data_IF_501090410625
#
_entry.id   IF_501090410625
#
_cell.length_a   1.000
_cell.length_b   1.000
_cell.length_c   1.000
_cell.angle_alpha   90.00
_cell.angle_beta   90.00
_cell.angle_gamma   90.00
#
_symmetry.space_group_name_H-M   'P 1'
#
loop_
_entity.id
_entity.type
_entity.pdbx_description
1 polymer ?
#
# COMPACT_ATOMS: atom_id res chain seq x y z
N UNK A 1 -7.29 1.05 15.59
CA UNK A 1 -6.62 0.97 13.62
C UNK A 1 -6.24 2.61 13.35
N UNK A 2 -4.61 2.97 13.26
CA UNK A 2 -4.12 4.19 13.29
C UNK A 2 -4.99 4.77 11.46
N UNK A 3 -4.42 5.83 10.90
CA UNK A 3 -4.68 6.50 9.59
C UNK A 3 -3.94 5.12 8.92
N UNK A 4 -4.27 5.25 7.57
CA UNK A 4 -3.25 4.12 6.35
C UNK A 4 -2.52 4.95 5.73
N UNK A 5 -1.31 4.47 6.18
CA UNK A 5 0.19 5.27 5.02
C UNK A 5 0.80 4.03 4.01
N UNK A 6 0.93 4.81 3.01
CA UNK A 6 1.64 4.29 1.90
C UNK A 6 3.30 4.88 2.20
N UNK A 7 4.62 3.89 1.91
CA UNK A 7 5.86 4.17 2.08
C UNK A 7 6.45 3.72 0.45
N UNK A 8 7.14 4.72 -0.04
CA UNK A 8 7.92 4.14 -1.13
C UNK A 8 9.12 3.16 -0.67
N UNK A 9 10.28 2.67 -1.50
CA UNK A 9 11.47 2.03 -1.20
C UNK A 9 12.31 2.78 -0.19
N UNK A 10 12.13 4.48 -1.08
CA UNK A 10 13.13 5.47 -0.46
C UNK A 10 12.69 5.80 1.50
N UNK A 11 11.48 5.98 1.53
CA UNK A 11 11.38 6.01 2.81
C UNK A 11 11.54 4.78 3.96
N UNK A 12 10.80 3.95 3.42
CA UNK A 12 11.09 2.54 4.60
C UNK A 12 12.37 1.88 4.36
N UNK A 13 13.30 2.64 3.35
CA UNK A 13 14.74 2.20 3.70
C UNK A 13 15.48 3.20 4.73
N UNK A 14 15.24 4.46 4.49
CA UNK A 14 15.27 5.63 5.33
C UNK A 14 15.21 4.96 7.18
N UNK A 15 14.41 4.19 7.27
CA UNK A 15 13.57 3.93 8.65
C UNK A 15 14.73 3.33 9.50
N UNK A 16 15.12 3.34 11.04
CA UNK A 16 15.59 2.38 11.79
C UNK A 16 14.41 1.08 12.26
N UNK A 17 14.98 0.50 13.25
CA UNK A 17 14.42 -0.63 13.56
C UNK A 17 12.78 -0.43 14.64
N UNK A 18 13.29 1.04 15.18
CA UNK A 18 12.45 1.91 15.99
C UNK A 18 11.31 2.21 15.63
N UNK A 19 11.85 2.95 14.65
CA UNK A 19 11.18 4.17 13.71
C UNK A 19 9.97 3.30 13.02
N UNK A 20 10.15 2.17 12.70
CA UNK A 20 9.32 1.37 11.75
C UNK A 20 8.16 0.74 13.19
N UNK A 21 9.01 0.31 14.15
CA UNK A 21 8.09 -0.38 15.35
C UNK A 21 7.13 1.24 15.60
N UNK A 22 7.31 2.18 15.64
CA UNK A 22 6.72 3.33 15.90
C UNK A 22 5.56 3.61 14.99
N UNK A 23 5.88 3.55 13.69
CA UNK A 23 5.60 3.89 12.65
C UNK A 23 4.11 1.97 12.77
N UNK A 24 4.18 0.89 12.61
CA UNK A 24 3.20 0.15 13.11
C UNK A 24 2.37 0.31 13.94
N UNK A 25 2.61 1.07 15.04
CA UNK A 25 2.09 1.34 16.13
C UNK A 25 0.88 2.22 16.06
N UNK A 26 1.24 3.62 15.13
CA UNK A 26 0.77 4.54 14.36
C UNK A 26 -0.62 4.43 13.44
N UNK A 27 0.53 3.74 12.60
CA UNK A 27 -0.48 3.23 11.00
C UNK A 27 -0.60 1.93 10.68
N UNK A 28 -2.05 1.92 10.01
CA UNK A 28 -2.34 0.88 8.64
C UNK A 28 -1.49 0.67 7.63
N UNK A 29 -0.08 0.31 7.49
CA UNK A 29 0.98 0.16 6.27
C UNK A 29 0.08 -0.35 5.50
N UNK A 30 -0.43 0.27 4.21
CA UNK A 30 -0.58 -0.16 3.03
C UNK A 30 0.59 -0.77 2.09
N UNK A 31 1.19 -2.00 1.64
CA UNK A 31 2.39 -2.17 1.44
C UNK A 31 1.97 -2.39 -0.35
N UNK A 32 1.93 -1.20 -1.33
CA UNK A 32 1.85 -1.83 -2.26
C UNK A 32 2.83 -2.49 -3.14
N UNK A 33 2.29 -4.15 -4.44
CA UNK A 33 3.22 -4.84 -4.88
C UNK A 33 4.53 -4.39 -4.78
N UNK A 34 4.65 -2.78 -5.30
CA UNK A 34 5.53 -2.85 -5.85
C UNK A 34 6.88 -2.63 -5.11
N UNK A 35 6.19 -2.18 -4.12
CA UNK A 35 7.24 -1.79 -2.74
C UNK A 35 8.24 -3.42 -2.57
N UNK A 36 7.17 -4.59 -2.25
CA UNK A 36 8.18 -5.98 -2.37
C UNK A 36 9.23 -6.36 -3.88
N UNK A 37 8.38 -5.87 -4.60
CA UNK A 37 9.21 -6.04 -6.34
C UNK A 37 10.59 -5.12 -6.28
N UNK A 38 10.37 -3.99 -5.65
CA UNK A 38 11.74 -3.36 -5.38
C UNK A 38 12.57 -3.80 -4.69
N UNK A 39 12.11 -4.47 -3.58
CA UNK A 39 12.51 -5.01 -2.13
C UNK A 39 13.47 -6.50 -2.91
N UNK A 40 12.88 -7.18 -3.31
CA UNK A 40 13.16 -8.58 -4.52
C UNK A 40 14.27 -8.01 -5.32
N UNK A 41 13.97 -7.11 -6.06
CA UNK A 41 15.03 -6.62 -6.81
C UNK A 41 16.57 -6.53 -6.52
N UNK A 42 16.77 -6.03 -5.14
CA UNK A 42 17.85 -5.43 -4.92
C UNK A 42 18.16 -7.00 -4.48
N UNK A 43 18.09 -8.55 -4.38
CA UNK A 43 18.79 -9.71 -4.44
C UNK A 43 19.50 -9.85 -5.34
N UNK A 44 19.37 -8.60 -6.80
CA UNK A 44 20.36 -8.71 -7.51
C UNK A 44 20.90 -7.54 -8.16
N UNK A 45 21.32 -6.47 -7.04
CA UNK A 45 21.84 -5.43 -7.33
C UNK A 45 23.07 -5.85 -6.53
N UNK A 46 24.12 -5.52 -7.31
CA UNK A 46 25.50 -4.96 -7.04
C UNK A 46 26.21 -6.47 -7.94
N UNK A 47 27.53 -6.00 -7.58
CA UNK A 47 28.38 -7.27 -7.82
C UNK A 47 28.63 -8.13 -6.89
N UNK A 48 28.54 -8.37 -5.46
CA UNK A 48 28.50 -9.28 -3.78
C UNK A 48 27.18 -9.26 -3.93
N UNK A 49 27.04 -10.83 -4.32
CA UNK A 49 25.27 -11.67 -4.06
C UNK A 49 25.26 -11.67 -2.93
N UNK A 50 26.01 -11.70 -1.51
CA UNK A 50 26.10 -11.88 0.02
C UNK A 50 25.67 -10.70 0.19
N UNK A 51 26.41 -9.47 -0.14
CA UNK A 51 25.63 -8.08 0.36
C UNK A 51 24.15 -7.71 0.13
N UNK A 52 24.02 -8.53 -1.29
CA UNK A 52 22.72 -7.86 -2.46
C UNK A 52 21.88 -9.07 -1.32
N UNK A 53 21.83 -9.92 -0.93
CA UNK A 53 21.20 -11.32 0.18
C UNK A 53 21.06 -10.31 1.27
N UNK A 54 22.20 -10.01 1.82
CA UNK A 54 21.65 -9.06 3.12
C UNK A 54 20.97 -8.15 3.50
N UNK A 55 20.56 -6.82 2.73
CA UNK A 55 20.45 -5.59 2.29
C UNK A 55 18.83 -6.24 1.83
N UNK A 56 18.83 -7.21 0.83
CA UNK A 56 17.20 -7.27 0.93
C UNK A 56 16.35 -8.07 2.06
N UNK A 57 17.59 -8.86 3.13
CA UNK A 57 16.67 -9.30 4.02
C UNK A 57 16.34 -8.33 5.20
N UNK A 58 17.21 -7.74 4.84
CA UNK A 58 17.60 -5.99 6.29
C UNK A 58 15.93 -5.48 5.97
N UNK A 59 15.55 -5.31 4.71
CA UNK A 59 14.29 -4.17 3.53
C UNK A 59 13.10 -5.13 4.41
N UNK A 60 13.64 -6.30 3.77
CA UNK A 60 12.09 -7.37 3.66
C UNK A 60 11.69 -7.20 5.58
N UNK A 61 12.83 -7.45 6.79
CA UNK A 61 12.38 -7.23 7.85
C UNK A 61 11.70 -5.76 8.57
N UNK A 62 11.69 -4.78 7.23
CA UNK A 62 11.32 -3.37 7.94
C UNK A 62 9.21 -3.63 7.13
N UNK A 63 9.16 -4.99 6.46
CA UNK A 63 7.65 -5.31 6.23
C UNK A 63 6.88 -5.77 7.27
N UNK A 64 6.33 -5.18 8.38
CA UNK A 64 5.86 -5.77 9.61
C UNK A 64 4.26 -6.29 9.25
N UNK A 65 4.51 -7.78 9.37
CA UNK A 65 2.99 -8.47 8.84
C UNK A 65 1.47 -7.60 9.37
N UNK A 66 1.81 -7.68 11.04
CA UNK A 66 0.78 -7.80 11.98
C UNK A 66 -0.34 -6.51 11.91
N UNK A 67 0.26 -5.20 11.64
CA UNK A 67 -0.38 -3.78 11.17
C UNK A 67 -0.17 -3.36 9.84
N UNK A 68 0.07 -4.30 8.71
CA UNK A 68 0.25 -3.92 7.51
C UNK A 68 -0.90 -4.80 6.67
N UNK A 69 -0.99 -4.00 5.23
CA UNK A 69 -1.92 -5.24 4.20
C UNK A 69 -1.23 -4.77 2.61
N UNK A 70 -1.37 -6.24 2.51
CA UNK A 70 -0.50 -5.63 0.85
C UNK A 70 -1.76 -5.98 -0.24
N UNK A 71 -1.87 -4.75 -0.53
CA UNK A 71 -2.82 -4.23 -1.65
C UNK A 71 -2.98 -5.53 -3.30
N UNK A 72 -4.07 -5.51 -3.76
CA UNK A 72 -4.11 -5.88 -4.70
C UNK A 72 -3.30 -5.04 -5.43
N UNK A 73 -2.40 -5.80 -6.81
CA UNK A 73 -2.07 -4.95 -7.96
C UNK A 73 -3.05 -4.19 -8.51
N UNK A 74 -2.28 -3.01 -8.75
CA UNK A 74 -3.53 -1.89 -9.18
C UNK A 74 -3.74 -2.01 -10.74
N UNK A 75 -2.92 -2.74 -11.66
CA UNK A 75 -3.51 -3.53 -12.87
C UNK A 75 -4.91 -4.15 -13.25
N UNK A 76 -4.53 -5.23 -12.06
CA UNK A 76 -5.82 -6.10 -11.44
C UNK A 76 -7.14 -5.28 -11.03
N UNK A 77 -6.73 -4.54 -10.21
CA UNK A 77 -8.13 -3.45 -9.53
C UNK A 77 -8.45 -2.53 -11.00
N UNK A 78 -7.47 -2.25 -11.94
CA UNK A 78 -8.29 -0.90 -13.01
C UNK A 78 -8.89 -2.20 -14.18
N UNK A 79 -8.60 -3.05 -14.17
CA UNK A 79 -9.19 -4.21 -15.68
C UNK A 79 -10.21 -4.42 -14.34
N UNK A 80 -10.36 -4.51 -13.64
CA UNK A 80 -11.93 -4.65 -12.77
C UNK A 80 -12.92 -3.70 -13.01
N UNK A 81 -12.38 -2.66 -12.34
CA UNK A 81 -13.17 -1.36 -12.37
C UNK A 81 -13.85 -1.01 -13.74
N UNK A 82 -12.92 -1.31 -14.97
CA UNK A 82 -13.17 -1.08 -16.04
C UNK A 82 -13.97 -1.65 -16.72
N UNK A 83 -14.33 -3.62 -16.59
CA UNK A 83 -14.91 -4.06 -16.10
C UNK A 83 -16.24 -4.39 -15.68
N UNK A 84 -16.53 -3.84 -14.41
CA UNK A 84 -17.87 -3.24 -14.18
C UNK A 84 -17.44 -3.41 -12.41
N UNK A 85 -16.69 -3.89 -11.68
CA UNK A 85 -16.62 -3.96 -10.27
C UNK A 85 -15.74 -2.30 -9.94
N UNK A 86 -16.73 -1.90 -9.61
CA UNK A 86 -15.89 -0.50 -8.74
C UNK A 86 -14.95 -0.50 -7.96
N UNK A 87 -13.78 0.24 -7.95
CA UNK A 87 -13.09 -0.03 -6.87
C UNK A 87 -12.99 1.18 -5.68
N UNK A 88 -13.10 0.27 -4.70
CA UNK A 88 -13.38 1.42 -3.47
C UNK A 88 -12.14 2.73 -2.86
N UNK A 89 -12.80 3.82 -3.03
CA UNK A 89 -11.16 4.36 -2.76
C UNK A 89 -11.78 5.31 -1.78
N UNK A 90 -11.41 4.74 -0.70
CA UNK A 90 -11.80 4.99 0.82
C UNK A 90 -10.88 4.86 1.76
N UNK A 91 -9.78 5.17 1.06
CA UNK A 91 -8.23 5.08 2.13
C UNK A 91 -7.83 4.07 2.93
N UNK A 92 -8.35 2.63 2.31
CA UNK A 92 -7.87 1.54 2.92
C UNK A 92 -7.23 0.24 1.72
N UNK A 93 -6.46 0.13 1.98
CA UNK A 93 -6.22 -1.18 0.82
C UNK A 93 -7.06 -2.17 0.73
N UNK A 94 -7.20 -2.33 -0.61
CA UNK A 94 -7.85 -3.97 -1.22
C UNK A 94 -7.40 -4.97 -1.20
N UNK A 95 -7.67 -6.23 -0.51
CA UNK A 95 -7.29 -7.33 -0.31
C UNK A 95 -7.88 -8.05 -1.12
N UNK A 96 -7.40 -9.09 -1.12
CA UNK A 96 -8.35 -10.11 -1.90
C UNK A 96 -9.10 -10.83 -1.23
N UNK A 97 -10.84 -11.05 -2.42
CA UNK A 97 -11.56 -11.35 -1.41
C UNK A 97 -11.38 -12.59 -1.03
N UNK A 98 -11.91 -12.55 0.90
CA UNK A 98 -12.03 -14.05 1.84
C UNK A 98 -12.79 -14.68 1.16
N UNK A 99 -12.67 -16.12 1.69
CA UNK A 99 -14.15 -17.20 1.63
C UNK A 99 -14.92 -16.66 2.62
N UNK A 100 -16.34 -17.45 1.71
CA UNK A 100 -17.46 -17.35 2.47
C UNK A 100 -17.37 -18.42 3.76
N UNK A 101 -17.50 -17.56 5.18
CA UNK A 101 -17.22 -18.78 5.89
C UNK A 101 -18.96 -19.22 6.36
N UNK A 102 -19.35 -20.23 7.24
CA UNK A 102 -20.58 -20.41 8.01
C UNK A 102 -20.22 -20.81 8.74
N UNK A 103 -20.51 -20.47 10.20
CA UNK A 103 -20.14 -21.37 11.50
C UNK A 103 -21.25 -21.95 11.67
N UNK A 104 -21.01 -22.68 12.90
CA UNK A 104 -22.05 -24.24 13.45
C UNK A 104 -23.47 -23.55 13.36
N UNK A 105 -23.41 -22.45 14.29
CA UNK A 105 -24.81 -21.94 14.87
C UNK A 105 -25.31 -20.49 13.88
N UNK A 106 -25.17 -20.85 12.61
CA UNK A 106 -25.40 -21.02 11.07
C UNK A 106 -24.93 -18.86 10.98
N UNK A 107 -24.03 -18.39 11.73
CA UNK A 107 -23.75 -16.91 11.41
C UNK A 107 -22.91 -17.29 10.04
N UNK A 108 -22.71 -15.93 9.26
CA UNK A 108 -22.38 -15.86 8.32
C UNK A 108 -20.94 -15.16 8.53
N UNK A 109 -20.10 -15.24 8.10
CA UNK A 109 -18.46 -14.80 8.20
C UNK A 109 -17.83 -15.13 6.98
N UNK A 110 -16.49 -14.00 6.87
CA UNK A 110 -15.27 -13.67 5.95
C UNK A 110 -14.14 -14.51 6.18
N UNK A 111 -13.69 -15.66 6.07
CA UNK A 111 -12.60 -16.04 6.27
C UNK A 111 -11.06 -15.32 5.09
N UNK A 112 -10.08 -14.22 5.74
CA UNK A 112 -9.10 -13.91 4.65
C UNK A 112 -7.90 -15.19 4.89
N UNK A 113 -7.29 -15.71 4.10
CA UNK A 113 -6.10 -16.34 4.04
C UNK A 113 -5.16 -15.65 3.65
N UNK A 114 -3.89 -15.82 3.48
CA UNK A 114 -2.44 -15.43 3.70
C UNK A 114 -2.62 -15.43 2.27
N UNK A 115 -1.81 -14.35 1.68
CA UNK A 115 -1.59 -14.46 -0.24
C UNK A 115 -0.40 -15.33 -0.17
N UNK A 116 0.24 -15.78 -1.67
CA UNK A 116 1.34 -16.04 -1.98
C UNK A 116 2.47 -14.79 -1.35
N UNK A 117 1.97 -13.66 -1.86
CA UNK A 117 3.31 -12.55 -1.91
C UNK A 117 3.57 -12.49 0.13
N UNK A 118 2.61 -12.41 0.81
CA UNK A 118 2.60 -12.45 2.05
C UNK A 118 3.23 -13.37 2.37
N UNK A 119 3.46 -14.92 2.27
CA UNK A 119 3.82 -16.02 2.14
C UNK A 119 5.26 -15.28 1.63
N UNK A 120 5.65 -14.99 0.61
CA UNK A 120 7.18 -14.88 -0.08
C UNK A 120 7.65 -13.70 1.18
N UNK A 121 6.93 -12.75 1.35
CA UNK A 121 7.72 -11.82 2.81
C UNK A 121 8.48 -12.06 3.55
N UNK A 122 7.45 -13.32 4.13
CA UNK A 122 7.92 -14.08 5.28
C UNK A 122 8.93 -14.17 5.01
N UNK A 123 9.36 -15.60 3.81
CA UNK A 123 10.47 -16.26 3.44
C UNK A 123 11.73 -15.15 3.13
N UNK A 124 11.59 -14.07 2.65
CA UNK A 124 12.09 -13.37 2.21
C UNK A 124 13.24 -12.53 3.79
N UNK A 125 11.96 -12.47 4.97
CA UNK A 125 12.30 -12.23 6.02
C UNK A 125 14.01 -12.91 6.85
N UNK A 126 13.37 -14.15 6.43
CA UNK A 126 14.44 -15.39 6.98
C UNK A 126 15.52 -15.95 5.80
N UNK A 127 15.45 -14.90 4.48
CA UNK A 127 16.49 -15.32 3.76
C UNK A 127 15.92 -16.47 3.19
N UNK A 128 15.01 -16.70 3.28
CA UNK A 128 14.58 -18.11 2.29
C UNK A 128 13.93 -17.70 0.47
N UNK A 129 14.80 -17.33 -0.04
CA UNK A 129 14.57 -17.14 -1.55
C UNK A 129 14.82 -18.39 -2.27
N UNK A 130 13.94 -18.49 -3.40
CA UNK A 130 13.55 -19.76 -4.29
C UNK A 130 14.45 -19.60 -5.71
N UNK A 131 14.24 -20.23 -6.44
CA UNK A 131 14.56 -20.05 -8.07
C UNK A 131 13.27 -18.78 -8.62
N UNK A 132 12.05 -18.90 -8.18
CA UNK A 132 11.09 -17.86 -8.81
C UNK A 132 11.68 -16.30 -8.38
N UNK A 133 12.02 -16.65 -7.20
CA UNK A 133 12.26 -15.39 -6.76
C UNK A 133 13.52 -14.60 -7.42
N UNK A 134 14.38 -15.66 -7.49
CA UNK A 134 15.49 -14.91 -8.34
C UNK A 134 15.38 -14.89 -9.60
N UNK A 135 14.82 -15.64 -11.02
CA UNK A 135 13.86 -15.29 -12.09
C UNK A 135 13.11 -13.37 -11.95
N UNK A 136 12.60 -13.35 -10.69
CA UNK A 136 11.46 -12.48 -10.63
C UNK A 136 12.59 -11.29 -10.89
N UNK A 137 13.46 -11.12 -9.35
CA UNK A 137 14.73 -10.07 -9.31
C UNK A 137 15.35 -9.59 -10.57
N UNK A 138 15.68 -10.94 -11.15
CA UNK A 138 16.34 -10.94 -12.70
C UNK A 138 15.67 -10.10 -13.51
N UNK A 139 14.57 -10.32 -13.66
CA UNK A 139 13.54 -9.83 -14.92
C UNK A 139 13.21 -8.63 -14.19
N UNK A 140 12.89 -8.04 -13.32
CA UNK A 140 12.34 -6.99 -12.81
C UNK A 140 13.59 -5.44 -12.82
N UNK A 141 14.83 -5.94 -13.03
CA UNK A 141 16.05 -5.34 -12.99
C UNK A 141 16.19 -4.98 -14.16
N UNK A 142 16.04 -6.14 -14.87
CA UNK A 142 16.16 -6.07 -16.67
C UNK A 142 15.17 -4.70 -17.51
N UNK A 143 13.79 -4.92 -16.83
CA UNK A 143 12.49 -4.16 -17.46
C UNK A 143 12.76 -2.78 -16.80
N UNK A 144 13.84 -2.84 -15.56
CA UNK A 144 13.88 -0.90 -15.14
C UNK A 144 15.16 -0.48 -15.91
N UNK A 145 16.10 -1.19 -16.33
CA UNK A 145 17.07 -0.46 -17.27
C UNK A 145 16.78 -0.60 -18.38
N UNK A 146 15.93 -1.46 -19.39
CA UNK A 146 15.44 -1.31 -20.76
C UNK A 146 14.67 0.13 -20.83
N UNK A 147 13.94 0.15 -19.76
CA UNK A 147 13.27 1.87 -19.86
C UNK A 147 13.93 2.97 -20.59
N UNK A 148 14.21 3.45 -21.65
CA UNK A 148 14.48 4.13 -22.02
C UNK A 148 13.48 5.81 -22.14
N UNK A 149 13.22 6.14 -20.78
CA UNK A 149 12.21 7.28 -21.46
C UNK A 149 12.73 8.94 -21.82
N UNK A 150 14.26 9.16 -21.91
CA UNK A 150 14.67 9.99 -22.60
C UNK A 150 14.57 9.93 -24.75
N UNK A 151 14.66 8.52 -25.04
CA UNK A 151 13.66 8.06 -26.24
C UNK A 151 12.51 8.45 -26.34
N UNK A 152 11.70 8.15 -25.07
CA UNK A 152 10.54 8.54 -25.56
C UNK A 152 10.06 9.74 -25.39
N UNK A 153 10.24 10.70 -24.59
CA UNK A 153 10.01 12.06 -24.84
C UNK A 153 10.72 12.73 -26.45
N UNK A 154 11.76 12.19 -26.63
CA UNK A 154 12.21 12.66 -28.11
C UNK A 154 11.33 11.91 -28.93
N UNK A 155 10.82 10.61 -29.22
CA UNK A 155 10.06 10.26 -30.09
C UNK A 155 8.65 11.19 -30.39
N UNK A 156 8.21 11.47 -29.11
CA UNK A 156 7.12 12.02 -28.50
C UNK A 156 7.06 13.05 -28.58
N UNK A 157 8.07 14.20 -28.49
CA UNK A 157 8.23 15.97 -28.85
C UNK A 157 7.45 16.41 -29.44
N UNK A 158 7.02 15.72 -30.55
CA UNK A 158 5.46 16.38 -31.04
C UNK A 158 4.51 16.22 -30.98
N UNK A 159 4.49 15.15 -29.87
CA UNK A 159 2.80 15.51 -29.27
C UNK A 159 3.05 16.64 -27.84
N UNK A 160 3.70 17.78 -28.07
CA UNK A 160 3.62 18.91 -26.52
C UNK A 160 2.34 19.41 -27.41
N UNK A 161 1.79 19.97 -26.25
CA UNK A 161 0.13 20.91 -26.50
C UNK A 161 0.93 21.92 -27.12
N UNK A 162 0.30 22.41 -27.98
CA UNK A 162 0.13 23.49 -28.86
C UNK A 162 0.35 24.79 -28.30
N UNK A 163 1.20 26.10 -28.76
CA UNK A 163 1.22 27.00 -28.07
C UNK A 163 -0.42 27.99 -27.77
N UNK A 164 -0.19 28.75 -26.67
CA UNK A 164 0.87 28.29 -25.40
C UNK A 164 0.29 27.00 -24.67
N UNK A 165 1.07 26.49 -24.28
CA UNK A 165 1.30 24.91 -23.87
C UNK A 165 2.06 25.10 -22.22
N UNK A 166 1.32 24.52 -21.69
CA UNK A 166 1.47 24.60 -19.89
C UNK A 166 2.50 25.15 -19.04
N UNK A 167 2.69 26.20 -18.75
CA UNK A 167 3.98 26.99 -17.88
C UNK A 167 4.11 26.24 -16.63
N UNK A 168 3.30 25.39 -15.78
CA UNK A 168 3.80 24.30 -14.88
C UNK A 168 3.40 22.97 -14.77
N UNK A 169 3.92 22.02 -14.17
CA UNK A 169 3.21 20.80 -13.92
C UNK A 169 1.80 20.63 -13.36
N UNK A 170 1.44 22.07 -12.29
CA UNK A 170 -0.14 22.26 -11.79
C UNK A 170 -0.75 22.54 -12.94
N UNK A 171 -0.22 23.46 -14.20
CA UNK A 171 -1.01 23.71 -14.89
C UNK A 171 -1.65 22.70 -16.15
N UNK A 172 -0.37 22.14 -16.24
CA UNK A 172 -0.70 20.87 -16.83
C UNK A 172 -1.78 20.02 -16.41
N UNK A 173 -1.77 19.78 -15.16
CA UNK A 173 -2.35 18.87 -14.20
C UNK A 173 -3.45 19.25 -14.57
N UNK A 174 -3.90 20.36 -14.42
CA UNK A 174 -5.85 21.06 -14.73
C UNK A 174 -5.78 20.69 -15.81
N UNK A 175 -5.32 21.01 -17.00
CA UNK A 175 -5.18 20.50 -18.85
C UNK A 175 -6.00 19.42 -18.83
N UNK A 176 -4.86 18.60 -18.37
CA UNK A 176 -5.27 16.65 -18.37
C UNK A 176 -6.63 16.65 -17.23
N UNK A 177 -6.97 17.00 -16.39
CA UNK A 177 -7.95 17.41 -15.54
C UNK A 177 -9.11 16.91 -16.77
N UNK A 178 -9.35 18.72 -16.92
CA UNK A 178 -10.58 19.12 -17.87
C UNK A 178 -10.81 17.63 -19.48
N UNK A 179 -9.47 17.07 -19.58
CA UNK A 179 -9.26 16.45 -21.06
C UNK A 179 -10.08 14.97 -20.36
N UNK A 180 -9.60 14.13 -19.35
CA UNK A 180 -10.12 13.05 -18.82
C UNK A 180 -11.51 12.73 -18.81
N UNK A 181 -12.50 14.13 -18.16
CA UNK A 181 -13.66 14.38 -17.85
C UNK A 181 -14.09 14.76 -18.84
N UNK A 182 -13.47 15.04 -20.17
CA UNK A 182 -14.11 15.09 -21.59
C UNK A 182 -14.59 14.09 -22.36
N UNK A 183 -16.36 13.92 -22.62
CA UNK A 183 -16.84 12.87 -23.39
C UNK A 183 -16.00 12.42 -24.17
N UNK A 184 -16.02 13.19 -25.40
CA UNK A 184 -15.16 13.65 -26.40
C UNK A 184 -13.74 12.29 -26.67
N UNK A 185 -13.21 12.33 -25.44
CA UNK A 185 -11.61 11.90 -25.10
C UNK A 185 -11.61 10.53 -24.52
N UNK A 186 -13.02 10.00 -24.15
CA UNK A 186 -13.08 8.74 -23.25
C UNK A 186 -12.23 7.36 -24.10
N UNK A 187 -12.77 7.05 -25.38
CA UNK A 187 -11.86 6.46 -26.27
C UNK A 187 -10.56 6.12 -26.82
N UNK A 188 -10.01 7.86 -26.34
CA UNK A 188 -8.60 7.55 -26.31
C UNK A 188 -8.03 7.74 -25.72
N UNK A 189 -8.05 8.12 -24.28
CA UNK A 189 -8.01 7.79 -23.09
C UNK A 189 -7.84 6.28 -22.37
N UNK A 190 -9.30 5.41 -22.98
CA UNK A 190 -9.24 3.64 -22.56
C UNK A 190 -8.43 3.52 -23.77
N UNK A 191 -8.18 3.76 -24.88
CA UNK A 191 -7.05 2.83 -25.56
C UNK A 191 -5.90 3.37 -24.84
N UNK A 192 -5.38 4.07 -24.14
CA UNK A 192 -4.59 4.35 -23.97
C UNK A 192 -3.93 3.38 -22.83
N UNK A 193 -5.12 3.56 -21.76
CA UNK A 193 -5.25 2.58 -20.56
C UNK A 193 -4.57 1.06 -21.27
N UNK A 194 -5.63 0.91 -21.82
CA UNK A 194 -5.68 -0.61 -22.54
C UNK A 194 -4.28 -0.97 -23.22
N UNK A 195 -3.34 -0.12 -23.94
CA UNK A 195 -2.00 -0.28 -24.13
C UNK A 195 -1.05 -0.02 -22.99
N UNK A 196 -0.90 1.09 -22.20
CA UNK A 196 -0.42 1.30 -21.07
C UNK A 196 -0.15 -0.01 -20.16
N UNK A 197 -1.16 -0.85 -19.91
CA UNK A 197 -1.52 -1.54 -18.70
C UNK A 197 -1.42 -3.13 -19.39
N UNK A 198 -1.11 -3.57 -20.80
CA UNK A 198 -0.66 -4.54 -21.32
C UNK A 198 -2.53 -5.31 -21.74
N UNK A 199 -3.41 -4.90 -21.43
CA UNK A 199 -4.75 -4.94 -21.36
C UNK A 199 -4.64 -6.21 -23.05
N UNK A 200 -5.02 -7.66 -22.62
CA UNK A 200 -5.26 -8.48 -24.05
C UNK A 200 -6.64 -7.97 -24.61
N UNK A 201 -6.59 -8.62 -25.77
CA UNK A 201 -7.28 -8.10 -27.20
C UNK A 201 -8.78 -8.34 -26.64
N UNK A 202 -9.16 -9.91 -25.89
CA UNK A 202 -10.16 -10.22 -25.32
C UNK A 202 -10.67 -9.03 -24.05
N UNK A 203 -9.80 -8.95 -23.11
CA UNK A 203 -10.67 -7.47 -21.98
C UNK A 203 -10.87 -6.39 -22.82
N UNK A 204 -9.76 -6.05 -24.09
CA UNK A 204 -9.82 -4.44 -24.76
C UNK A 204 -11.68 -4.69 -25.10
N UNK A 205 -11.57 -5.44 -26.27
CA UNK A 205 -13.01 -5.75 -26.58
C UNK A 205 -14.59 -5.57 -25.30
N UNK A 206 -14.00 -6.40 -24.31
CA UNK A 206 -15.07 -6.15 -22.98
C UNK A 206 -15.25 -5.32 -22.62
N UNK A 207 -13.79 -4.51 -22.65
CA UNK A 207 -14.18 -2.92 -22.29
C UNK A 207 -14.68 -1.51 -22.90
N UNK A 208 -14.36 -1.97 -24.20
CA UNK A 208 -14.89 -1.06 -25.13
C UNK A 208 -16.45 -1.48 -25.31
N UNK A 209 -16.81 -2.70 -24.82
CA UNK A 209 -18.35 -2.98 -25.16
C UNK A 209 -19.42 -2.54 -24.28
N UNK A 210 -18.79 -2.50 -23.45
CA UNK A 210 -19.02 -1.87 -21.33
C UNK A 210 -19.45 -0.42 -22.21
N UNK A 211 -18.74 0.52 -22.65
CA UNK A 211 -17.95 1.49 -22.64
C UNK A 211 -19.60 2.17 -23.77
N UNK A 212 -19.73 1.52 -24.72
CA UNK A 212 -20.35 1.34 -25.61
C UNK A 212 -22.45 1.34 -25.24
N UNK A 213 -22.29 0.26 -24.13
CA UNK A 213 -23.54 0.18 -23.81
C UNK A 213 -23.80 1.07 -22.92
N UNK A 214 -22.81 1.84 -21.71
CA UNK A 214 -22.85 2.90 -21.12
C UNK A 214 -23.41 4.33 -22.15
N UNK A 215 -23.28 4.17 -23.19
CA UNK A 215 -23.60 5.00 -24.00
C UNK A 215 -22.88 6.27 -23.33
N UNK A 216 -22.72 8.03 -24.34
CA UNK A 216 -21.51 9.01 -23.99
C UNK A 216 -21.95 9.29 -22.82
N UNK A 217 -20.43 9.85 -21.89
CA UNK A 217 -20.03 10.18 -20.79
C UNK A 217 -18.38 10.22 -20.45
N UNK A 218 -18.03 11.05 -19.77
CA UNK A 218 -16.60 10.40 -18.87
C UNK A 218 -15.95 9.24 -18.97
N UNK A 219 -15.15 9.22 -18.29
CA UNK A 219 -14.43 7.82 -17.98
C UNK A 219 -14.76 7.57 -16.59
N UNK A 220 -14.99 8.90 -15.72
CA UNK A 220 -15.20 8.45 -14.35
C UNK A 220 -16.54 8.21 -13.80
N UNK A 221 -17.40 8.42 -15.12
CA UNK A 221 -18.91 7.92 -14.89
C UNK A 221 -18.70 6.47 -15.22
N UNK A 222 -17.72 5.61 -16.08
CA UNK A 222 -17.94 4.39 -16.57
C UNK A 222 -16.91 3.62 -15.36
N UNK A 223 -15.54 3.95 -14.85
CA UNK A 223 -14.58 3.41 -14.32
C UNK A 223 -13.61 4.91 -13.46
N UNK A 224 -14.03 5.46 -11.81
CA UNK A 224 -14.06 6.43 -11.31
C UNK A 224 -12.40 5.80 -11.19
N UNK A 225 -11.87 4.89 -10.73
CA UNK A 225 -10.23 4.84 -10.73
C UNK A 225 -9.32 4.53 -11.89
N UNK A 226 -10.33 4.10 -13.02
CA UNK A 226 -9.61 4.14 -14.53
C UNK A 226 -9.45 5.30 -14.48
N UNK A 227 -10.44 6.57 -14.37
CA UNK A 227 -9.98 8.12 -14.88
C UNK A 227 -8.66 8.20 -13.54
N UNK A 228 -8.90 8.18 -12.57
CA UNK A 228 -7.73 8.28 -11.77
C UNK A 228 -6.19 7.50 -12.85
N UNK A 229 -6.04 6.23 -12.76
CA UNK A 229 -5.36 5.64 -13.17
C UNK A 229 -4.98 6.59 -15.00
N UNK A 230 -5.83 6.72 -15.84
CA UNK A 230 -5.77 7.62 -16.94
C UNK A 230 -4.68 8.74 -16.18
N UNK A 231 -5.79 9.82 -15.64
CA UNK A 231 -4.51 11.51 -15.06
C UNK A 231 -3.44 11.02 -14.50
N UNK A 232 -3.12 10.23 -14.04
CA UNK A 232 -2.03 9.67 -13.40
C UNK A 232 -0.21 9.76 -14.63
N UNK A 233 -1.20 8.78 -15.56
CA UNK A 233 -0.30 8.04 -16.45
C UNK A 233 -0.14 9.05 -17.80
N UNK A 234 -1.48 9.91 -17.90
CA UNK A 234 -0.94 11.25 -18.88
C UNK A 234 -0.28 12.04 -18.35
N UNK A 235 -0.37 12.76 -17.23
CA UNK A 235 0.79 13.58 -16.28
C UNK A 235 1.92 13.36 -16.32
N UNK A 236 1.95 11.61 -15.82
CA UNK A 236 3.73 11.86 -16.05
C UNK A 236 3.87 11.59 -17.53
N UNK A 237 3.25 11.16 -18.51
CA UNK A 237 3.69 11.15 -19.87
C UNK A 237 4.00 12.57 -20.66
N UNK A 238 3.21 13.48 -20.26
CA UNK A 238 3.34 14.75 -20.94
C UNK A 238 3.87 15.54 -20.19
N UNK A 239 4.32 15.67 -18.63
CA UNK A 239 5.16 15.98 -18.07
C UNK A 239 6.76 15.57 -18.26
N UNK A 240 6.83 14.40 -18.78
CA UNK A 240 8.25 13.89 -19.72
C UNK A 240 8.56 14.70 -20.82
N UNK A 241 7.73 14.87 -21.91
CA UNK A 241 7.40 15.54 -23.09
C UNK A 241 7.59 16.87 -23.06
N UNK A 242 7.14 17.22 -21.61
CA UNK A 242 7.04 19.26 -21.38
C UNK A 242 8.67 19.05 -21.09
N UNK A 243 9.26 18.13 -19.85
CA UNK A 243 10.44 18.61 -19.42
C UNK A 243 10.02 19.01 -17.95
N UNK A 244 8.88 18.84 -17.01
CA UNK A 244 8.20 18.82 -15.51
C UNK A 244 8.97 17.81 -14.95
N UNK A 245 9.29 16.72 -15.66
CA UNK A 245 9.30 15.76 -15.26
C UNK A 245 10.88 15.17 -15.38
N UNK A 246 11.92 14.15 -14.92
CA UNK A 246 12.80 14.01 -15.59
C UNK A 246 12.86 12.40 -16.37
N UNK A 247 13.50 12.42 -17.29
CA UNK A 247 14.01 11.06 -17.81
C UNK A 247 14.68 9.78 -16.87
N UNK A 248 14.59 10.05 -15.83
CA UNK A 248 15.30 8.73 -15.11
C UNK A 248 14.30 7.53 -15.18
N UNK A 249 15.10 6.45 -15.70
CA UNK A 249 14.16 4.79 -16.25
C UNK A 249 13.20 4.55 -14.85
N UNK A 250 13.90 4.64 -13.49
CA UNK A 250 13.13 4.30 -12.23
C UNK A 250 11.69 4.97 -12.45
N UNK A 251 11.74 6.30 -12.51
CA UNK A 251 10.49 7.16 -12.15
C UNK A 251 9.39 6.15 -13.16
N UNK A 252 9.15 5.15 -13.59
CA UNK A 252 8.10 4.70 -14.42
C UNK A 252 7.89 3.54 -13.32
N UNK A 253 8.63 3.15 -12.56
CA UNK A 253 8.31 2.87 -11.50
C UNK A 253 7.95 2.77 -10.13
N UNK A 254 8.39 4.40 -9.82
CA UNK A 254 7.59 5.25 -9.24
C UNK A 254 6.79 5.42 -9.20
N UNK A 255 6.14 5.91 -10.45
CA UNK A 255 4.73 6.11 -10.99
C UNK A 255 3.80 4.98 -10.63
N UNK A 256 3.88 3.69 -10.43
CA UNK A 256 3.10 2.17 -9.93
C UNK A 256 2.53 3.01 -8.18
N UNK A 257 3.40 3.37 -7.60
CA UNK A 257 3.41 4.02 -6.19
C UNK A 257 2.23 4.88 -6.13
N UNK A 258 1.67 5.50 -7.38
CA UNK A 258 0.82 6.44 -7.65
C UNK A 258 -0.91 6.29 -7.53
N UNK A 259 -0.78 5.26 -8.35
CA UNK A 259 -2.13 4.33 -8.15
C UNK A 259 -2.69 4.02 -7.01
N UNK A 260 -1.47 3.51 -6.25
CA UNK A 260 -2.25 3.79 -4.82
C UNK A 260 -2.73 4.55 -4.02
N UNK A 261 -2.36 5.91 -4.50
CA UNK A 261 -2.97 6.85 -3.34
C UNK A 261 -4.72 6.81 -3.36
N UNK A 262 -5.27 6.66 -3.72
CA UNK A 262 -6.77 6.17 -3.16
C UNK A 262 -6.78 5.32 -1.88
N UNK A 263 -5.98 4.57 -1.51
CA UNK A 263 -6.06 2.94 -0.58
C UNK A 263 -5.06 4.07 0.40
N UNK A 264 -4.54 5.32 0.72
CA UNK A 264 -3.99 5.80 1.75
C UNK A 264 -4.48 7.55 2.03
N UNK A 265 -4.10 7.35 3.67
CA UNK A 265 -4.23 8.50 3.77
C UNK A 265 -2.87 9.71 3.98
N UNK A 266 -1.93 8.80 3.84
CA UNK A 266 -0.19 9.42 4.02
C UNK A 266 0.07 8.69 2.78
N UNK A 267 0.92 9.82 1.90
CA UNK A 267 1.85 8.69 1.29
C UNK A 267 3.33 9.60 1.41
N UNK A 268 4.18 8.78 1.40
CA UNK A 268 5.94 9.37 2.43
C UNK A 268 6.46 8.84 1.01
N UNK A 269 7.28 9.80 0.83
CA UNK A 269 8.43 9.47 -0.24
C UNK A 269 9.80 10.10 0.14
N UNK A 270 11.11 9.96 -0.31
CA UNK A 270 12.47 10.98 -0.62
C UNK A 270 12.28 11.30 -1.83
N UNK A 271 12.01 10.16 -2.64
CA UNK A 271 12.39 10.59 -4.17
C UNK A 271 11.92 11.92 -4.32
N UNK A 272 12.33 13.02 -5.28
CA UNK A 272 12.35 13.91 -6.10
C UNK A 272 11.37 13.60 -6.69
N UNK A 273 11.08 12.54 -7.59
CA UNK A 273 9.72 12.16 -8.81
C UNK A 273 8.43 12.30 -8.12
N UNK A 274 8.32 11.90 -7.01
CA UNK A 274 7.50 11.30 -6.09
C UNK A 274 7.06 13.09 -5.16
N UNK A 275 8.10 13.76 -4.41
CA UNK A 275 8.35 15.50 -4.21
C UNK A 275 7.63 15.89 -5.36
N UNK A 276 7.87 15.91 -7.17
CA UNK A 276 6.82 17.00 -7.97
C UNK A 276 5.49 16.17 -8.22
N UNK A 277 4.84 14.71 -8.59
CA UNK A 277 4.12 14.43 -8.80
C UNK A 277 3.21 13.85 -7.71
N UNK A 278 3.27 13.38 -6.53
CA UNK A 278 2.66 13.12 -5.60
C UNK A 278 1.07 14.65 -5.41
N UNK A 279 1.88 15.94 -5.15
CA UNK A 279 1.10 16.81 -5.00
C UNK A 279 -0.38 17.16 -5.95
N UNK A 280 0.25 17.26 -6.87
CA UNK A 280 -0.64 17.19 -7.86
C UNK A 280 -1.88 15.99 -8.15
N UNK A 281 -1.49 14.67 -7.33
CA UNK A 281 -2.81 13.71 -7.08
C UNK A 281 -3.50 13.48 -6.34
N UNK A 282 -2.89 14.08 -5.40
CA UNK A 282 -3.57 13.85 -3.83
C UNK A 282 -4.49 14.35 -3.56
N UNK A 283 -5.73 13.95 -3.07
CA UNK A 283 -6.93 14.45 -2.83
C UNK A 283 -7.48 15.20 -1.40
N UNK A 284 -8.42 15.57 -1.37
CA UNK A 284 -8.93 16.39 0.16
C UNK A 284 -8.81 15.10 1.22
N UNK A 285 -8.31 15.32 1.98
CA UNK A 285 -7.98 14.64 3.55
C UNK A 285 -7.00 13.51 3.10
N UNK A 286 -5.80 13.75 2.12
CA UNK A 286 -4.95 13.02 1.88
C UNK A 286 -3.47 13.77 2.31
N UNK A 287 -2.46 13.10 2.73
CA UNK A 287 -1.33 13.76 2.90
C UNK A 287 -0.18 13.34 1.76
N UNK A 288 0.73 14.04 1.41
CA UNK A 288 2.36 13.93 0.65
C UNK A 288 3.18 14.46 1.72
N UNK A 289 3.91 13.35 2.57
CA UNK A 289 5.13 13.83 3.47
C UNK A 289 6.48 13.24 2.90
N UNK A 290 7.66 14.22 3.31
CA UNK A 290 8.45 13.83 3.21
C UNK A 290 9.53 12.95 3.88
N UNK A 291 9.60 12.00 3.65
CA UNK A 291 10.54 10.93 4.62
C UNK A 291 11.40 11.25 5.34
N UNK A 292 12.35 12.66 5.25
CA UNK A 292 13.10 12.82 6.47
C UNK A 292 12.06 13.37 7.88
N UNK A 293 11.11 14.11 6.71
CA UNK A 293 10.30 14.72 7.91
C UNK A 293 9.80 13.61 8.95
N UNK A 294 8.94 12.73 8.28
CA UNK A 294 7.92 11.62 8.80
C UNK A 294 9.27 10.74 10.18
N UNK A 295 10.97 10.67 9.28
CA UNK A 295 11.65 9.74 10.01
C UNK A 295 12.09 11.00 11.57
N UNK A 296 12.31 11.80 11.42
CA UNK A 296 12.16 12.69 12.50
C UNK A 296 11.12 12.50 13.31
N UNK A 297 10.03 12.75 13.27
CA UNK A 297 8.74 12.56 14.13
C UNK A 297 9.16 10.73 14.95
N UNK A 298 8.85 10.37 13.77
CA UNK A 298 9.32 8.47 14.58
C UNK A 298 10.39 8.33 14.88
N UNK A 299 11.52 8.89 14.79
CA UNK A 299 11.87 9.12 15.84
C UNK A 299 12.34 9.63 17.98
N UNK A 300 11.54 11.03 17.31
CA UNK A 300 10.92 11.59 18.62
C UNK A 300 9.90 11.05 19.12
N UNK A 301 9.00 10.37 19.07
CA UNK A 301 8.52 9.07 19.68
C UNK A 301 8.30 8.25 19.85
N UNK A 302 9.66 7.50 18.80
CA UNK A 302 10.20 6.40 19.54
C UNK A 302 11.11 6.74 20.92
N UNK A 303 11.45 7.71 21.06
CA UNK A 303 12.04 7.97 22.29
C UNK A 303 11.64 8.60 23.68
N UNK A 304 10.42 9.13 23.06
CA UNK A 304 9.55 9.10 24.36
C UNK A 304 8.85 7.73 24.71
N UNK A 305 8.40 6.96 23.90
CA UNK A 305 7.91 5.79 24.00
C UNK A 305 9.17 4.57 24.51
N UNK A 306 10.28 5.56 24.34
CA UNK A 306 11.62 4.20 24.74
C UNK A 306 11.31 2.94 24.54
N UNK A 307 11.32 2.94 23.28
CA UNK A 307 11.73 1.65 22.06
C UNK A 307 12.99 1.13 21.88
N UNK A 308 13.93 -0.05 21.86
CA UNK A 308 14.65 -0.99 22.11
C UNK A 308 15.12 -0.31 21.04
N UNK A 309 16.73 -0.07 20.66
CA UNK A 309 17.52 0.08 20.15
C UNK A 309 17.67 -1.24 19.21
N UNK A 310 18.02 -2.03 19.99
CA UNK A 310 18.56 -3.63 19.67
C UNK A 310 17.49 -4.46 20.08
N UNK A 311 17.72 -5.87 19.49
CA UNK A 311 17.12 -7.03 20.07
C UNK A 311 17.94 -7.22 20.97
N UNK A 312 16.44 -7.70 22.17
CA UNK A 312 17.38 -8.18 23.65
C UNK A 312 17.68 -6.67 24.73
N UNK A 313 17.39 -5.99 24.03
CA UNK A 313 17.15 -4.58 24.94
C UNK A 313 16.05 -4.81 25.55
N UNK A 314 15.63 -3.87 27.43
CA UNK A 314 14.45 -4.02 27.82
C UNK A 314 14.05 -2.84 27.44
N UNK A 315 12.74 -2.85 26.37
CA UNK A 315 11.79 -1.51 26.26
C UNK A 315 11.22 -1.79 27.53
N UNK A 316 11.35 -0.46 28.00
CA UNK A 316 11.33 0.24 28.81
C UNK A 316 9.72 0.79 29.49
N UNK A 317 8.95 0.86 28.69
CA UNK A 317 7.77 2.07 28.78
C UNK A 317 6.64 1.57 28.15
N UNK A 318 5.68 0.97 28.94
CA UNK A 318 4.15 1.07 28.39
C UNK A 318 3.99 2.32 28.04
N UNK A 319 3.59 2.02 26.71
CA UNK A 319 3.13 3.15 25.70
C UNK A 319 1.88 3.28 25.00
N UNK A 320 1.05 4.19 24.89
CA UNK A 320 0.00 4.11 24.47
C UNK A 320 0.15 4.31 22.88
N UNK A 321 -0.46 3.83 21.43
CA UNK A 321 0.00 3.75 20.58
C UNK A 321 -1.02 4.84 19.60
N UNK A 322 -0.98 5.97 20.00
CA UNK A 322 -0.99 7.34 19.60
C UNK A 322 -0.43 8.65 19.68
N UNK A 323 -0.52 9.79 18.20
CA UNK A 323 0.28 10.44 18.66
C UNK A 323 0.56 11.10 20.17
N UNK A 324 1.62 12.10 20.44
CA UNK A 324 1.58 12.84 21.58
C UNK A 324 0.44 14.04 21.46
N UNK A 325 -0.31 14.77 22.08
CA UNK A 325 -1.11 15.57 22.41
C UNK A 325 0.17 17.11 21.70
N UNK A 326 0.37 17.27 21.01
CA UNK A 326 1.20 18.42 20.24
C UNK A 326 0.55 19.05 18.77
N UNK A 327 -0.41 19.80 18.72
CA UNK A 327 -1.06 20.50 17.45
C UNK A 327 -0.09 20.75 16.67
N UNK A 328 1.12 20.87 17.32
CA UNK A 328 2.05 21.33 15.95
C UNK A 328 3.38 20.54 15.22
N UNK A 329 2.89 18.70 15.68
CA UNK A 329 3.36 17.80 15.22
C UNK A 329 2.75 17.34 13.91
N UNK A 330 3.96 16.79 13.13
CA UNK A 330 2.94 16.12 11.61
C UNK A 330 2.22 14.73 12.26
N UNK A 331 1.87 14.08 13.52
CA UNK A 331 1.32 13.11 13.65
C UNK A 331 0.33 13.06 14.26
N UNK A 332 -0.12 14.07 14.85
CA UNK A 332 -1.14 14.73 15.27
C UNK A 332 -1.84 15.15 14.05
N UNK A 333 -1.45 16.57 12.85
CA UNK A 333 -2.18 16.96 12.06
C UNK A 333 -2.38 15.85 11.36
N UNK A 334 -2.05 14.26 10.79
CA UNK A 334 -2.08 13.44 10.21
C UNK A 334 -3.41 12.74 10.87
N UNK A 335 -3.71 12.49 12.17
CA UNK A 335 -4.27 11.63 12.87
C UNK A 335 -5.31 12.08 12.99
N UNK A 336 -5.56 14.10 13.32
CA UNK A 336 -6.94 14.61 13.08
C UNK A 336 -7.46 15.01 11.64
N UNK A 337 -6.52 15.08 10.84
CA UNK A 337 -6.99 14.96 9.34
C UNK A 337 -8.08 13.70 8.78
N UNK A 338 -7.22 12.18 9.74
CA UNK A 338 -7.88 10.78 9.26
C UNK A 338 -8.85 10.93 9.98
N UNK A 339 -8.72 11.28 11.66
CA UNK A 339 -9.94 11.22 12.10
C UNK A 339 -10.45 12.53 12.78
N UNK A 340 -11.51 13.28 11.88
CA UNK A 340 -11.51 14.12 12.85
C UNK A 340 -12.21 14.28 14.26
N UNK A 341 -12.77 13.56 14.63
CA UNK A 341 -13.06 13.11 15.83
C UNK A 341 -12.40 12.77 16.73
N UNK A 342 -11.28 12.19 16.53
CA UNK A 342 -10.21 11.89 17.41
C UNK A 342 -9.97 13.13 18.48
N UNK A 343 -9.03 12.95 19.61
CA UNK A 343 -8.77 13.53 20.61
C UNK A 343 -7.71 12.79 21.59
N UNK A 344 -6.60 13.22 21.55
CA UNK A 344 -5.48 12.66 22.55
C UNK A 344 -6.02 12.09 23.93
N UNK A 345 -5.44 10.90 24.32
CA UNK A 345 -6.19 10.67 25.76
C UNK A 345 -7.74 9.83 25.88
N UNK A 346 -8.46 10.21 24.85
CA UNK A 346 -9.80 10.19 25.34
C UNK A 346 -9.88 8.81 24.26
N UNK A 347 -9.14 7.83 24.47
CA UNK A 347 -9.87 6.29 24.11
C UNK A 347 -10.96 5.85 24.62
N UNK A 348 -11.74 4.89 24.00
CA UNK A 348 -12.17 4.02 24.73
C UNK A 348 -11.14 2.80 25.13
N UNK A 349 -11.00 2.95 25.56
CA UNK A 349 -10.18 1.72 26.77
C UNK A 349 -10.92 0.63 26.90
N UNK A 350 -10.41 -0.70 25.69
CA UNK A 350 -10.93 -1.69 25.76
C UNK A 350 -11.17 -2.30 27.50
N UNK A 351 -12.71 -2.53 27.22
CA UNK A 351 -13.38 -2.96 28.63
C UNK A 351 -12.59 -3.94 29.23
N UNK A 352 -12.32 -3.62 30.54
CA UNK A 352 -11.03 -4.75 31.37
C UNK A 352 -11.62 -5.82 31.28
N UNK A 353 -11.22 -6.94 30.68
CA UNK A 353 -12.19 -8.52 30.24
C UNK A 353 -11.60 -9.50 31.31
N UNK A 354 -12.23 -9.90 32.41
CA UNK A 354 -11.51 -10.75 32.90
C UNK A 354 -11.61 -12.33 32.38
N UNK A 355 -10.38 -13.04 33.15
CA UNK A 355 -9.92 -14.14 32.92
C UNK A 355 -11.10 -15.04 32.19
N UNK A 356 -12.53 -15.08 32.68
CA UNK A 356 -13.08 -16.14 31.95
C UNK A 356 -13.55 -15.23 30.70
N UNK A 357 -13.77 -14.48 30.84
CA UNK A 357 -14.31 -13.54 29.51
C UNK A 357 -13.23 -13.92 28.40
N UNK A 358 -11.99 -13.84 28.97
CA UNK A 358 -10.89 -13.83 27.68
C UNK A 358 -10.89 -14.85 27.33
N UNK A 359 -11.18 -16.26 28.02
CA UNK A 359 -10.88 -18.04 28.02
C UNK A 359 -12.48 -17.94 26.84
N UNK A 360 -13.57 -17.18 27.05
CA UNK A 360 -14.64 -17.18 26.53
C UNK A 360 -14.45 -16.76 24.82
N UNK A 361 -14.01 -15.57 24.75
CA UNK A 361 -13.61 -14.83 23.50
C UNK A 361 -12.28 -15.89 22.41
N UNK A 362 -11.44 -16.45 23.59
CA UNK A 362 -10.81 -17.47 22.84
C UNK A 362 -10.87 -18.71 22.18
N UNK A 363 -12.12 -19.03 23.28
CA UNK A 363 -12.85 -19.93 22.66
C UNK A 363 -13.73 -20.09 21.57
N UNK A 364 -14.20 -18.97 21.56
CA UNK A 364 -15.04 -18.26 20.21
C UNK A 364 -14.70 -18.11 19.07
N UNK A 365 -13.20 -17.59 19.16
CA UNK A 365 -12.10 -16.95 17.69
C UNK A 365 -11.60 -18.23 17.80
N UNK A 366 -11.34 -19.41 18.22
CA UNK A 366 -10.81 -20.94 18.03
C UNK A 366 -11.87 -21.58 17.41
N UNK A 367 -13.63 -21.34 17.81
CA UNK A 367 -14.33 -21.83 16.95
C UNK A 367 -14.55 -21.29 15.73
N UNK A 368 -14.74 -20.23 15.42
CA UNK A 368 -14.93 -19.06 14.28
C UNK A 368 -13.34 -19.43 12.96
N UNK A 369 -12.75 -19.64 14.15
CA UNK A 369 -11.00 -20.49 12.53
C UNK A 369 -11.70 -21.38 12.44
N UNK A 370 -11.83 -22.76 12.95
CA UNK A 370 -12.51 -23.71 12.23
C UNK A 370 -13.58 -23.89 11.61
N UNK A 371 -14.35 -22.53 11.62
CA UNK A 371 -15.57 -22.49 10.57
C UNK A 371 -15.03 -23.52 8.93
N UNK A 372 -15.87 -24.19 8.63
CA UNK A 372 -15.71 -24.83 7.09
C UNK A 372 -15.86 -23.96 6.52
N UNK A 373 -14.75 -23.35 5.27
CA UNK A 373 -15.22 -22.72 3.92
C UNK A 373 -16.74 -23.39 3.36
N UNK A 374 -17.52 -22.52 3.42
CA UNK A 374 -19.06 -23.08 2.21
C UNK A 374 -18.03 -22.49 0.82
N UNK A 375 -18.40 -23.40 0.16
CA UNK A 375 -17.64 -23.25 -1.34
C UNK A 375 -18.65 -22.51 -2.38
N UNK A 376 -19.02 -21.85 -1.86
CA UNK A 376 -20.27 -20.55 -2.73
C UNK A 376 -19.71 -19.53 -3.19
N UNK A 377 -19.52 -19.18 -4.51
CA UNK A 377 -19.64 -17.75 -4.80
C UNK A 377 -20.93 -17.01 -4.61
N UNK A 378 -20.81 -16.47 -3.24
CA UNK A 378 -22.45 -16.07 -3.17
C UNK A 378 -22.38 -14.23 -3.06
N UNK A 379 -23.44 -13.95 -3.80
CA UNK A 379 -23.61 -12.68 -4.10
C UNK A 379 -23.16 -11.29 -2.93
N UNK A 380 -22.50 -10.50 -2.93
CA UNK A 380 -21.99 -9.31 -2.27
C UNK A 380 -23.22 -8.79 -1.37
N UNK A 381 -23.81 -8.92 -0.88
CA UNK A 381 -25.65 -8.22 0.11
C UNK A 381 -25.22 -8.45 1.12
N UNK A 382 -24.62 -9.29 1.96
CA UNK A 382 -25.07 -9.04 3.24
C UNK A 382 -23.82 -8.60 3.83
N UNK A 383 -23.43 -7.64 4.85
CA UNK A 383 -22.26 -7.44 5.67
C UNK A 383 -21.80 -8.77 6.42
N UNK A 384 -20.79 -9.43 6.42
CA UNK A 384 -20.29 -10.39 7.59
C UNK A 384 -20.61 -9.91 8.77
N UNK A 385 -21.03 -11.28 9.92
CA UNK A 385 -21.55 -11.12 11.17
C UNK A 385 -19.86 -11.29 11.90
N UNK A 386 -18.71 -11.70 10.81
CA UNK A 386 -18.01 -12.08 11.71
C UNK A 386 -16.70 -11.73 9.94
N UNK A 387 -15.15 -11.57 10.75
CA UNK A 387 -14.44 -11.87 10.05
C UNK A 387 -13.02 -12.44 10.63
N UNK A 388 -12.63 -13.44 10.29
CA UNK A 388 -11.24 -14.36 10.17
C UNK A 388 -10.23 -13.90 9.52
N UNK A 389 -9.13 -13.27 9.66
CA UNK A 389 -8.26 -12.92 9.04
C UNK A 389 -6.81 -14.30 9.93
N UNK A 390 -6.40 -14.92 9.14
CA UNK A 390 -5.10 -15.88 9.08
C UNK A 390 -3.85 -15.02 8.88
N UNK A 391 -2.81 -15.16 9.65
CA UNK A 391 -1.53 -14.71 9.39
C UNK A 391 -0.34 -15.11 9.99
N UNK A 392 0.80 -15.42 9.88
CA UNK A 392 1.93 -16.44 9.86
C UNK A 392 3.15 -14.58 10.54
N UNK A 393 3.42 -15.06 11.47
CA UNK A 393 4.28 -13.46 12.11
C UNK A 393 5.62 -14.13 12.25
N UNK A 394 7.03 -13.91 12.15
CA UNK A 394 8.11 -14.12 12.67
C UNK A 394 8.07 -13.85 14.13
N UNK A 395 8.91 -14.91 15.03
CA UNK A 395 8.53 -14.76 16.46
C UNK A 395 9.44 -13.37 17.00
N UNK A 396 10.33 -12.87 15.89
CA UNK A 396 11.29 -11.86 16.56
C UNK A 396 10.58 -10.17 15.93
N UNK A 397 8.96 -10.40 15.32
CA UNK A 397 8.28 -9.43 15.29
C UNK A 397 8.09 -8.70 16.82
N UNK A 398 7.84 -7.34 16.45
CA UNK A 398 7.20 -6.63 17.42
C UNK A 398 6.31 -6.93 18.11
N UNK A 399 5.88 -6.72 19.40
CA UNK A 399 5.00 -7.61 20.40
C UNK A 399 3.64 -6.58 19.90
N UNK A 400 2.49 -7.25 19.92
CA UNK A 400 1.37 -6.40 19.39
C UNK A 400 0.63 -5.73 21.06
N UNK A 401 1.17 -6.06 22.34
CA UNK A 401 0.84 -5.71 23.03
C UNK A 401 1.38 -4.25 23.86
N UNK A 402 2.50 -3.72 23.08
CA UNK A 402 3.14 -2.25 23.86
C UNK A 402 3.88 -2.51 24.60
N UNK A 403 4.55 -3.67 24.74
CA UNK A 403 5.73 -4.07 25.50
C UNK A 403 6.80 -3.46 24.97
N UNK A 404 6.84 -2.88 23.73
CA UNK A 404 8.09 -2.75 23.14
C UNK A 404 9.13 -3.82 23.05
N UNK A 405 8.93 -5.10 23.21
CA UNK A 405 9.47 -6.61 22.77
C UNK A 405 9.14 -6.74 21.99
N UNK A 406 9.79 -8.18 20.99
CA UNK A 406 9.86 -9.36 19.93
C UNK A 406 8.11 -10.02 20.51
N UNK A 407 8.04 -10.51 19.80
CA UNK A 407 6.76 -11.49 20.53
C UNK A 407 7.65 -12.90 21.23
N UNK A 408 8.41 -13.39 21.20
CA UNK A 408 9.34 -14.03 21.45
C UNK A 408 9.74 -13.86 22.86
N UNK A 409 10.28 -12.54 23.38
CA UNK A 409 10.46 -11.79 24.70
C UNK A 409 9.38 -11.66 25.21
N UNK A 410 7.89 -11.79 24.60
CA UNK A 410 6.60 -11.33 25.42
C UNK A 410 5.27 -11.93 25.17
N UNK A 411 4.59 -11.90 24.31
CA UNK A 411 3.53 -12.62 24.48
C UNK A 411 3.76 -14.23 24.40
N UNK A 412 5.02 -14.93 23.59
CA UNK A 412 5.39 -16.02 23.09
C UNK A 412 6.45 -16.32 24.15
N UNK A 413 6.28 -15.93 25.44
CA UNK A 413 7.62 -16.66 26.41
C UNK A 413 7.48 -17.73 26.37
N UNK A 414 6.51 -18.24 27.06
CA UNK A 414 5.72 -19.23 27.89
C UNK A 414 5.65 -20.53 26.99
N UNK A 415 5.76 -20.07 25.54
CA UNK A 415 5.33 -21.74 24.43
C UNK A 415 6.64 -22.46 24.10
N UNK A 416 7.58 -22.12 24.80
CA UNK A 416 8.87 -22.97 24.60
C UNK A 416 8.73 -23.96 25.81
N UNK A 417 7.83 -24.17 26.76
CA UNK A 417 8.04 -24.71 28.06
C UNK A 417 7.09 -25.83 27.96
N UNK A 418 6.58 -25.86 26.83
CA UNK A 418 5.46 -27.09 27.23
C UNK A 418 5.97 -28.40 25.93
#
# INVERSE_FOLDING_TARGET
MGPTILLDKSALQSLSRREIIALSRLFTVNIAPVLGMEILADLKKGDDPEAAREQTVILANKLLQIDSAVNIQHGVLLLNDLLGTPVSMIKKPVVLAGDETRHDDGRTGMYYEETDFDRAILRWQTGDFDAADSILASQWRRSSEELDLEAYRTRNAKSRLPDPGPSSLGELTEMLDAYVEATPARTDVLTHLIREFGFSQEHAQRICYRAECMGPGPLSQMSAYGALCAKTGLIFYYGLVHGFIGTRATNRIDLDYLYYLPFTHVFVSGDKFHVAMAPCLVRDSQMFVDAAVLKAELKAIADVWGLPYSEGDKGASQYVPEPLDDPDSLLYKIWKMAFPQWRPGERDLAPTLTEEQKRQIVEQVNKMARAEKSGGGGDQQESPEFIVRSRTVSIDSPCHCGSGKSLRECCLRDSDEK
#
